data_IF_950007956395
#
_entry.id   IF_950007956395
#
_cell.length_a   1.000
_cell.length_b   1.000
_cell.length_c   1.000
_cell.angle_alpha   90.00
_cell.angle_beta   90.00
_cell.angle_gamma   90.00
#
_symmetry.space_group_name_H-M   'P 1'
#
loop_
_entity.id
_entity.type
_entity.pdbx_description
1 polymer ?
#
# COMPACT_ATOMS: atom_id res chain seq x y z
N UNK A 1 -10.18 -12.89 -15.57
CA UNK A 1 -10.02 -11.78 -16.43
C UNK A 1 -8.41 -10.89 -16.43
N UNK A 2 -8.07 -11.27 -17.99
CA UNK A 2 -6.74 -10.30 -17.93
C UNK A 2 -6.57 -8.94 -16.77
N UNK A 3 -5.49 -9.55 -16.02
CA UNK A 3 -5.48 -7.85 -15.08
C UNK A 3 -5.32 -6.62 -16.32
N UNK A 4 -6.39 -5.79 -15.84
CA UNK A 4 -6.13 -4.51 -16.71
C UNK A 4 -4.98 -3.84 -16.31
N UNK A 5 -4.37 -2.91 -17.14
CA UNK A 5 -3.15 -2.00 -16.19
C UNK A 5 -3.92 -1.32 -15.28
N UNK A 6 -3.68 -1.38 -13.65
CA UNK A 6 -3.86 -0.87 -12.72
C UNK A 6 -3.12 0.66 -12.70
N UNK A 7 -3.81 1.86 -12.24
CA UNK A 7 -3.23 3.22 -11.87
C UNK A 7 -3.30 3.20 -10.34
N UNK A 8 -2.00 3.34 -10.05
CA UNK A 8 -1.19 3.48 -8.63
C UNK A 8 -0.79 4.84 -8.35
N UNK A 9 -0.88 5.24 -7.37
CA UNK A 9 -0.03 6.38 -6.90
C UNK A 9 0.88 5.72 -5.48
N UNK A 10 2.08 6.18 -6.12
CA UNK A 10 3.42 6.20 -5.40
C UNK A 10 4.28 7.38 -4.79
N UNK A 11 5.72 7.36 -4.37
CA UNK A 11 6.20 8.06 -3.62
C UNK A 11 5.99 8.52 -2.03
N UNK A 12 5.45 7.35 -1.56
CA UNK A 12 4.98 7.27 -0.42
C UNK A 12 6.31 6.04 0.80
N UNK A 13 6.50 6.52 1.95
CA UNK A 13 7.24 5.47 2.72
C UNK A 13 6.35 4.79 3.81
N UNK A 14 4.86 5.62 4.05
CA UNK A 14 3.90 5.22 5.28
C UNK A 14 2.51 4.82 4.35
N UNK A 15 1.95 3.96 4.98
CA UNK A 15 0.74 3.81 4.75
C UNK A 15 -0.02 4.57 5.47
N UNK A 16 -0.61 5.39 5.94
CA UNK A 16 -0.89 6.87 6.75
C UNK A 16 -2.53 6.56 6.23
N UNK A 17 -3.23 6.49 7.49
CA UNK A 17 -4.77 6.68 7.35
C UNK A 17 -5.42 8.31 6.15
N UNK A 18 -4.32 8.98 6.05
CA UNK A 18 -4.42 10.42 5.04
C UNK A 18 -4.24 10.00 3.74
N UNK A 19 -3.09 8.65 3.51
CA UNK A 19 -2.86 8.49 1.98
C UNK A 19 -4.02 7.43 1.78
N UNK A 20 -4.27 6.70 2.41
CA UNK A 20 -5.20 5.60 2.17
C UNK A 20 -6.66 6.80 1.65
N UNK A 21 -6.92 7.60 2.23
CA UNK A 21 -8.29 7.97 2.51
C UNK A 21 -8.29 9.01 0.59
N UNK A 22 -6.77 10.20 0.78
CA UNK A 22 -6.32 10.38 -0.60
C UNK A 22 -6.39 9.81 -1.89
N UNK A 23 -6.28 8.73 -1.74
CA UNK A 23 -6.08 7.44 -3.03
C UNK A 23 -7.85 6.99 -3.58
N UNK A 24 -8.15 7.06 -2.32
CA UNK A 24 -9.92 6.55 -2.56
C UNK A 24 -10.55 7.84 -3.12
N UNK A 25 -10.07 8.90 -3.03
CA UNK A 25 -10.69 10.60 -3.30
C UNK A 25 -10.16 10.25 -4.86
N UNK A 26 -9.47 9.91 -5.28
CA UNK A 26 -8.37 9.91 -6.78
C UNK A 26 -9.10 8.77 -7.53
N UNK A 27 -9.61 7.76 -6.65
CA UNK A 27 -10.62 6.55 -7.90
C UNK A 27 -9.56 5.74 -8.04
N UNK A 28 -8.08 5.36 -7.38
CA UNK A 28 -7.22 4.63 -7.97
C UNK A 28 -7.32 3.37 -7.10
N UNK A 29 -6.84 2.21 -7.54
CA UNK A 29 -7.00 0.55 -7.37
C UNK A 29 -5.81 0.03 -7.03
N UNK A 30 -4.62 1.41 -6.32
CA UNK A 30 -3.31 0.74 -6.26
C UNK A 30 -2.67 1.85 -5.48
N UNK A 31 -1.45 1.13 -4.53
CA UNK A 31 -0.49 1.79 -4.02
C UNK A 31 0.61 1.50 -4.06
N UNK A 32 2.07 2.36 -3.84
CA UNK A 32 3.23 2.11 -4.25
C UNK A 32 3.92 2.62 -3.07
N UNK A 33 4.43 1.90 -2.25
CA UNK A 33 5.49 2.64 -1.23
C UNK A 33 7.15 2.23 -1.82
N UNK A 34 7.53 3.17 -1.38
CA UNK A 34 9.15 3.29 -1.77
C UNK A 34 9.58 2.79 0.05
N UNK A 35 10.64 2.14 -0.27
CA UNK A 35 11.14 1.41 1.17
C UNK A 35 10.31 1.62 2.23
N UNK A 36 9.15 0.65 2.49
CA UNK A 36 8.15 1.28 3.38
C UNK A 36 8.58 1.30 4.69
N UNK A 37 8.61 2.09 5.49
CA UNK A 37 9.06 1.97 7.02
C UNK A 37 8.37 0.74 8.12
N UNK A 38 8.59 -0.33 8.05
CA UNK A 38 8.49 -1.37 8.75
C UNK A 38 9.71 -1.34 9.74
N UNK A 39 9.41 -2.28 10.94
CA UNK A 39 10.03 -2.70 11.78
C UNK A 39 11.24 -3.55 11.05
N UNK A 40 12.40 -3.79 12.09
CA UNK A 40 13.86 -4.42 11.44
C UNK A 40 15.02 -3.41 10.58
N UNK A 41 15.77 -3.88 10.95
CA UNK A 41 17.42 -3.70 10.80
C UNK A 41 18.03 -3.86 9.76
N UNK A 42 17.27 -5.01 8.86
CA UNK A 42 18.22 -5.65 7.71
C UNK A 42 17.61 -6.53 6.89
N UNK A 43 15.90 -6.59 7.23
CA UNK A 43 14.90 -7.47 7.06
C UNK A 43 13.69 -6.80 7.34
N UNK A 44 12.62 -6.83 6.19
CA UNK A 44 11.12 -6.99 7.15
C UNK A 44 10.72 -8.15 7.45
N UNK A 45 10.07 -8.45 8.56
CA UNK A 45 9.38 -9.89 9.18
C UNK A 45 7.83 -9.63 8.40
N UNK A 46 7.81 -11.59 8.00
CA UNK A 46 6.46 -11.16 7.68
C UNK A 46 5.80 -10.89 7.99
N UNK A 47 5.24 -10.99 9.33
CA UNK A 47 4.14 -10.31 10.12
C UNK A 47 3.63 -8.73 9.49
N UNK A 48 5.32 -8.13 9.85
CA UNK A 48 4.80 -6.67 9.29
C UNK A 48 4.67 -6.06 7.80
N UNK A 49 4.68 -7.27 6.82
CA UNK A 49 4.44 -7.22 5.61
C UNK A 49 2.87 -7.35 5.16
N UNK A 50 3.00 -8.74 5.94
CA UNK A 50 1.26 -9.23 6.13
C UNK A 50 0.38 -7.98 6.47
N UNK A 51 0.90 -7.13 7.95
CA UNK A 51 -0.40 -6.41 8.39
C UNK A 51 -0.54 -5.21 7.78
N UNK A 52 1.00 -4.63 6.63
CA UNK A 52 1.07 -3.96 5.76
C UNK A 52 0.09 -3.86 4.58
N UNK A 53 -0.09 -5.34 4.21
CA UNK A 53 -1.03 -5.48 3.13
C UNK A 53 -2.07 -5.51 3.12
N UNK A 54 -2.96 -6.63 4.41
CA UNK A 54 -4.30 -5.74 5.25
C UNK A 54 -4.61 -5.41 5.20
N UNK A 55 -3.77 -3.81 5.73
CA UNK A 55 -4.31 -2.78 5.89
C UNK A 55 -4.89 -2.27 4.53
N UNK A 56 -4.14 -1.89 3.42
CA UNK A 56 -4.27 -1.53 1.76
C UNK A 56 -5.54 -2.46 1.60
N UNK A 57 -5.63 -3.68 1.61
CA UNK A 57 -6.67 -4.41 1.07
C UNK A 57 -8.02 -4.21 1.52
N UNK A 58 -7.97 -3.69 3.16
CA UNK A 58 -8.93 -3.44 3.88
C UNK A 58 -9.82 -2.30 3.57
N UNK A 59 -9.29 -1.59 2.53
CA UNK A 59 -9.87 -0.44 2.07
C UNK A 59 -10.11 -0.31 0.44
N UNK A 60 -10.10 -1.36 0.28
CA UNK A 60 -10.42 -2.05 -1.13
C UNK A 60 -9.09 -1.49 -2.22
N UNK A 61 -7.77 -0.87 -1.69
CA UNK A 61 -6.61 -0.75 -2.55
C UNK A 61 -5.96 -2.10 -2.64
N UNK A 62 -5.10 -2.05 -3.04
CA UNK A 62 -3.85 -3.23 -3.51
C UNK A 62 -2.27 -2.34 -3.46
N UNK A 63 -1.36 -3.01 -2.67
CA UNK A 63 0.15 -3.18 -2.60
C UNK A 63 0.82 -3.56 -4.09
#
# INVERSE_FOLDING_TARGET
MAEAFRIATGQFSELSDELLRFCAQLGVSGVVLNTPKLPGEQRWEFMDLLHLRTRCEAVGLRL
#
